data_IF_487926763464
#
_entry.id   IF_487926763464
#
_cell.length_a   1.000
_cell.length_b   1.000
_cell.length_c   1.000
_cell.angle_alpha   90.00
_cell.angle_beta   90.00
_cell.angle_gamma   90.00
#
_symmetry.space_group_name_H-M   'P 1'
#
loop_
_entity.id
_entity.type
_entity.pdbx_description
1 polymer ?
#
# COMPACT_ATOMS: atom_id res chain seq x y z
N UNK A 1 -16.31 6.69 13.52
CA UNK A 1 -15.76 6.90 14.85
C UNK A 1 -16.89 7.29 16.00
N UNK A 2 -17.36 8.39 16.38
CA UNK A 2 -18.73 9.26 17.03
C UNK A 2 -19.80 7.87 16.77
N UNK A 3 -20.36 7.30 15.83
CA UNK A 3 -21.21 6.75 15.85
C UNK A 3 -21.14 4.85 16.33
N UNK A 4 -19.82 4.48 16.36
CA UNK A 4 -19.46 3.37 16.70
C UNK A 4 -19.54 3.23 18.34
N UNK A 5 -18.74 4.92 18.61
CA UNK A 5 -18.49 4.64 20.11
C UNK A 5 -19.53 4.74 21.07
N UNK A 6 -20.80 4.67 20.69
CA UNK A 6 -21.77 4.42 21.28
C UNK A 6 -22.56 3.03 21.62
N UNK A 7 -22.05 2.49 20.20
CA UNK A 7 -22.29 1.39 20.01
C UNK A 7 -22.08 0.01 21.31
N UNK A 8 -22.84 -1.00 21.70
CA UNK A 8 -22.45 -2.08 23.24
C UNK A 8 -21.51 -2.80 22.79
N UNK A 9 -21.15 -3.22 21.48
CA UNK A 9 -20.21 -4.23 21.05
C UNK A 9 -18.61 -3.37 21.00
N UNK A 10 -18.77 -2.35 20.87
CA UNK A 10 -17.59 -1.19 20.40
C UNK A 10 -16.30 -1.45 21.28
N UNK A 11 -16.68 -1.07 22.68
CA UNK A 11 -15.71 -1.73 23.68
C UNK A 11 -15.51 -3.23 24.00
N UNK A 12 -15.59 -3.98 23.20
CA UNK A 12 -15.35 -5.58 23.28
C UNK A 12 -14.15 -5.41 22.92
N UNK A 13 -13.80 -6.75 23.74
CA UNK A 13 -12.11 -7.47 22.95
C UNK A 13 -11.92 -7.40 21.86
N UNK A 14 -12.42 -8.59 21.52
CA UNK A 14 -12.76 -8.07 20.19
C UNK A 14 -12.73 -7.21 18.97
N UNK A 15 -13.66 -6.35 19.50
CA UNK A 15 -13.94 -5.18 18.68
C UNK A 15 -12.38 -4.32 18.85
N UNK A 16 -11.77 -3.97 19.91
CA UNK A 16 -10.57 -3.36 20.26
C UNK A 16 -9.14 -4.00 19.46
N UNK A 17 -9.46 -5.32 19.54
CA UNK A 17 -8.42 -6.27 18.90
C UNK A 17 -8.35 -5.81 16.98
N UNK A 18 -9.52 -5.60 16.71
CA UNK A 18 -9.86 -5.67 15.27
C UNK A 18 -9.17 -4.36 14.92
N UNK A 19 -9.54 -3.79 15.92
CA UNK A 19 -9.27 -1.88 15.71
C UNK A 19 -7.74 -1.57 15.54
N UNK A 20 -7.08 -2.32 16.51
CA UNK A 20 -5.17 -2.04 16.51
C UNK A 20 -4.75 -2.94 15.35
N UNK A 21 -5.49 -4.36 15.18
CA UNK A 21 -4.74 -5.21 14.14
C UNK A 21 -5.00 -4.09 12.96
N UNK A 22 -5.53 -3.39 12.66
CA UNK A 22 -6.59 -2.60 11.29
C UNK A 22 -5.31 -1.35 11.09
N UNK A 23 -5.05 -1.04 12.12
CA UNK A 23 -4.32 -0.04 12.10
C UNK A 23 -2.45 0.44 12.00
N UNK A 24 -2.33 -0.99 12.75
CA UNK A 24 -0.84 -1.23 12.97
C UNK A 24 -0.32 -1.11 11.75
N UNK A 25 -0.65 -1.12 10.36
CA UNK A 25 0.04 -0.60 9.01
C UNK A 25 0.62 0.67 8.86
N UNK A 26 -0.68 1.23 9.14
CA UNK A 26 -0.56 2.79 9.23
C UNK A 26 0.29 3.41 10.26
N UNK A 27 0.30 2.79 11.42
CA UNK A 27 1.36 3.02 12.29
C UNK A 27 2.45 2.84 12.37
N UNK A 28 3.02 2.03 11.66
CA UNK A 28 4.24 1.78 11.24
C UNK A 28 4.81 2.27 10.08
N UNK A 29 3.88 2.67 9.01
CA UNK A 29 4.28 3.76 7.95
C UNK A 29 4.33 5.20 8.65
N UNK A 30 3.79 5.59 9.50
CA UNK A 30 3.85 6.88 10.18
C UNK A 30 4.96 7.24 10.50
N UNK A 31 5.62 6.00 11.17
CA UNK A 31 7.04 5.95 11.92
C UNK A 31 8.11 6.27 11.16
N UNK A 32 8.31 5.87 9.70
CA UNK A 32 8.81 5.91 8.58
C UNK A 32 8.38 7.38 7.66
N UNK A 33 7.56 7.91 7.48
CA UNK A 33 6.92 9.11 7.21
C UNK A 33 7.77 10.02 8.22
N UNK A 34 7.84 10.38 9.34
CA UNK A 34 8.62 11.26 10.63
C UNK A 34 9.49 11.40 9.67
N UNK A 35 10.12 10.52 9.46
CA UNK A 35 12.03 10.86 8.28
C UNK A 35 12.01 12.05 7.03
N UNK A 36 10.55 11.26 6.29
CA UNK A 36 10.54 12.10 5.16
C UNK A 36 10.10 13.64 5.93
N UNK A 37 9.16 14.02 6.67
CA UNK A 37 8.32 15.37 7.42
C UNK A 37 9.81 16.30 7.94
N UNK A 38 10.58 15.30 8.54
CA UNK A 38 11.61 15.81 8.91
C UNK A 38 12.63 16.20 8.02
N UNK A 39 12.90 15.73 7.32
CA UNK A 39 13.67 15.98 5.56
C UNK A 39 13.15 17.45 5.04
N UNK A 40 12.22 17.70 5.48
CA UNK A 40 11.28 18.97 4.80
C UNK A 40 10.62 18.27 3.74
N UNK A 41 10.21 17.43 3.14
CA UNK A 41 9.73 16.82 2.10
C UNK A 41 8.35 15.60 2.05
N UNK A 42 7.72 15.82 1.27
CA UNK A 42 6.44 15.46 1.44
C UNK A 42 5.67 14.04 0.76
N UNK A 43 5.31 13.10 1.37
CA UNK A 43 4.87 11.79 0.52
C UNK A 43 3.57 11.76 0.31
N UNK A 44 2.95 11.22 -1.00
CA UNK A 44 1.65 11.27 -1.00
C UNK A 44 1.90 10.04 -1.12
N UNK A 45 2.79 8.90 -1.91
CA UNK A 45 3.21 7.73 -2.66
C UNK A 45 2.86 6.35 -1.44
N UNK A 46 2.77 6.72 -0.37
CA UNK A 46 2.55 6.03 0.77
C UNK A 46 1.47 4.41 0.65
N UNK A 47 0.45 5.14 0.29
CA UNK A 47 -0.89 3.95 0.07
C UNK A 47 -0.60 3.16 -0.93
N UNK A 48 -0.15 3.91 -1.91
CA UNK A 48 0.15 3.36 -3.38
C UNK A 48 1.20 2.46 -3.79
N UNK A 49 2.23 2.74 -2.29
CA UNK A 49 3.70 1.76 -2.61
C UNK A 49 3.30 0.37 -1.62
N UNK A 50 2.44 1.10 -0.43
CA UNK A 50 1.63 0.18 0.45
C UNK A 50 1.19 -0.94 0.07
N UNK A 51 0.31 -0.69 -0.71
CA UNK A 51 -0.80 -1.36 -1.57
C UNK A 51 -0.10 -2.26 -2.95
N UNK A 52 0.66 -1.78 -3.58
CA UNK A 52 1.61 -2.88 -4.37
C UNK A 52 2.53 -3.63 -3.75
N UNK A 53 3.06 -3.38 -2.50
CA UNK A 53 3.76 -4.26 -1.58
C UNK A 53 3.01 -5.88 -1.10
N UNK A 54 1.63 -5.19 -0.42
CA UNK A 54 0.71 -5.88 0.23
C UNK A 54 0.50 -6.98 -1.17
N UNK A 55 -0.17 -6.45 -2.23
CA UNK A 55 -0.16 -7.47 -3.59
C UNK A 55 0.71 -8.24 -3.73
N UNK A 56 1.78 -7.97 -3.89
CA UNK A 56 2.84 -8.94 -4.19
C UNK A 56 2.96 -10.11 -3.47
N UNK A 57 3.24 -9.78 -1.62
CA UNK A 57 3.14 -10.45 -1.03
C UNK A 57 1.97 -11.79 -1.17
N UNK A 58 0.41 -10.96 -1.25
CA UNK A 58 -0.56 -11.63 -1.46
C UNK A 58 -0.68 -12.59 -2.78
N UNK A 59 0.30 -12.33 -4.00
CA UNK A 59 0.17 -13.24 -5.03
C UNK A 59 1.31 -14.49 -4.64
N UNK A 60 2.41 -14.23 -3.67
CA UNK A 60 3.43 -15.19 -3.38
C UNK A 60 3.12 -16.26 -2.56
N UNK A 61 2.36 -15.32 -1.26
CA UNK A 61 1.59 -16.64 -0.31
C UNK A 61 1.21 -18.14 -0.68
N UNK A 62 0.31 -18.00 -1.79
CA UNK A 62 -0.44 -19.47 -2.16
C UNK A 62 0.82 -20.71 -2.70
N UNK A 63 2.19 -19.69 -2.99
CA UNK A 63 2.99 -20.48 -3.96
C UNK A 63 4.52 -20.52 -3.34
N UNK A 64 4.60 -19.30 -2.52
CA UNK A 64 5.78 -19.48 -1.87
C UNK A 64 6.33 -19.55 -0.39
N UNK A 65 7.37 -19.46 0.49
CA UNK A 65 7.67 -19.64 2.04
C UNK A 65 6.96 -17.71 1.97
N UNK A 66 6.40 -18.20 3.12
CA UNK A 66 6.50 -16.70 3.80
C UNK A 66 7.45 -15.50 3.81
N UNK A 67 8.55 -16.06 4.30
CA UNK A 67 10.43 -15.18 4.49
C UNK A 67 10.43 -14.95 2.81
N UNK A 68 9.44 -15.73 1.98
CA UNK A 68 10.42 -15.09 0.48
C UNK A 68 9.29 -14.10 0.31
N UNK A 69 7.72 -13.92 0.29
CA UNK A 69 6.51 -13.00 0.23
C UNK A 69 6.65 -11.88 1.06
N UNK A 70 7.42 -11.60 2.09
CA UNK A 70 7.17 -10.54 3.14
C UNK A 70 8.90 -10.19 2.52
N UNK A 71 10.49 -10.45 2.17
CA UNK A 71 11.44 -10.03 1.45
C UNK A 71 10.95 -9.61 0.11
N UNK A 72 10.12 -10.08 -0.93
CA UNK A 72 10.02 -9.67 -1.67
C UNK A 72 8.61 -8.12 -2.07
N UNK A 73 8.01 -8.09 -0.57
CA UNK A 73 7.20 -6.86 -0.31
C UNK A 73 8.04 -5.93 0.43
N UNK A 74 8.98 -6.13 1.27
CA UNK A 74 9.96 -4.86 1.81
C UNK A 74 10.86 -4.64 0.71
N UNK A 75 11.06 -5.07 -0.33
CA UNK A 75 12.15 -4.82 -1.36
C UNK A 75 11.50 -4.29 -2.28
N UNK A 76 10.18 -4.17 -3.02
CA UNK A 76 8.86 -3.74 -3.89
C UNK A 76 9.45 -1.89 -2.87
N UNK A 77 9.19 -2.30 -1.64
CA UNK A 77 8.97 -0.74 -0.62
C UNK A 77 10.33 -0.05 -0.92
N UNK A 78 11.41 -0.97 -0.69
CA UNK A 78 12.87 -0.55 -0.95
C UNK A 78 13.09 0.19 -2.00
N UNK A 79 12.47 -0.41 -3.04
CA UNK A 79 13.06 0.03 -4.59
C UNK A 79 11.69 1.55 -4.58
N UNK A 80 10.85 1.43 -4.25
CA UNK A 80 9.50 2.49 -4.88
C UNK A 80 10.35 3.37 -4.03
N UNK A 81 10.86 3.19 -2.36
CA UNK A 81 11.49 4.44 -1.64
C UNK A 81 12.72 5.37 -1.81
N UNK A 82 13.58 4.04 -2.55
CA UNK A 82 15.23 4.38 -3.04
C UNK A 82 14.78 5.10 -4.41
N UNK A 83 14.09 4.74 -5.95
CA UNK A 83 13.89 5.76 -7.07
C UNK A 83 12.83 7.06 -6.29
N UNK A 84 12.38 7.39 -5.51
CA UNK A 84 11.66 8.48 -4.72
C UNK A 84 12.40 9.42 -4.38
N UNK A 85 13.43 8.90 -3.34
CA UNK A 85 14.90 9.69 -2.76
C UNK A 85 16.24 9.84 -3.82
N UNK A 86 16.14 9.14 -4.51
CA UNK A 86 17.45 9.36 -5.68
C UNK A 86 16.65 10.41 -6.88
N UNK A 87 15.41 10.51 -7.19
CA UNK A 87 14.90 11.70 -7.94
C UNK A 87 15.29 13.12 -7.44
N UNK A 88 14.46 13.02 -6.04
CA UNK A 88 14.39 14.17 -5.16
C UNK A 88 15.65 14.53 -5.19
N UNK A 89 16.78 13.94 -4.71
CA UNK A 89 18.23 14.44 -4.35
C UNK A 89 18.91 14.80 -4.77
N UNK A 90 19.00 13.63 -6.72
CA UNK A 90 20.12 13.90 -7.10
C UNK A 90 19.46 14.80 -8.65
N UNK A 91 17.83 14.47 -9.03
CA UNK A 91 17.69 15.43 -9.83
C UNK A 91 16.80 16.61 -9.59
N UNK A 92 16.89 16.84 -8.37
CA UNK A 92 16.65 18.30 -7.42
C UNK A 92 14.94 18.44 -7.77
N UNK A 93 14.14 17.55 -8.18
CA UNK A 93 12.87 17.76 -8.01
C UNK A 93 11.80 18.06 -7.06
N UNK A 94 10.96 18.38 -6.75
CA UNK A 94 10.69 18.34 -5.68
C UNK A 94 9.14 17.49 -5.40
N UNK A 95 9.66 17.03 -3.82
CA UNK A 95 9.54 15.75 -3.50
C UNK A 95 8.05 15.66 -3.67
N UNK A 96 6.93 16.33 -3.71
CA UNK A 96 5.41 16.20 -4.45
C UNK A 96 5.22 15.82 -5.41
N UNK A 97 5.72 16.15 -6.06
CA UNK A 97 6.14 15.90 -8.00
C UNK A 97 6.68 14.03 -7.80
N UNK A 98 7.73 14.28 -7.39
CA UNK A 98 8.17 12.67 -7.55
C UNK A 98 7.41 11.82 -6.60
N UNK A 99 6.60 11.90 -5.61
CA UNK A 99 5.97 11.16 -4.80
C UNK A 99 4.22 11.08 -5.29
N UNK A 100 4.01 11.82 -6.00
CA UNK A 100 2.51 12.39 -6.98
C UNK A 100 3.07 10.98 -8.39
N UNK A 101 4.09 11.38 -9.08
CA UNK A 101 4.41 10.63 -10.26
C UNK A 101 4.20 8.94 -9.83
N UNK A 102 5.00 8.71 -8.53
CA UNK A 102 5.33 7.44 -7.95
C UNK A 102 3.97 7.11 -7.52
N UNK A 103 2.88 7.58 -6.79
CA UNK A 103 1.56 6.81 -6.85
C UNK A 103 0.89 7.00 -7.59
N UNK A 104 0.98 7.35 -9.12
CA UNK A 104 0.28 6.92 -9.89
C UNK A 104 1.02 5.88 -10.25
N UNK A 105 2.55 5.61 -10.92
CA UNK A 105 2.85 4.75 -10.73
C UNK A 105 2.57 3.22 -9.83
N UNK A 106 3.03 3.42 -8.84
CA UNK A 106 2.68 2.13 -7.89
C UNK A 106 1.33 2.06 -7.69
N UNK A 107 0.13 2.50 -8.00
CA UNK A 107 -1.18 1.95 -8.00
C UNK A 107 -1.62 1.37 -9.36
N UNK A 108 -1.06 1.82 -10.76
CA UNK A 108 -1.26 1.22 -12.15
C UNK A 108 -0.34 0.22 -11.58
N UNK A 109 0.80 0.01 -11.45
CA UNK A 109 1.13 -1.40 -11.42
C UNK A 109 0.86 -2.22 -10.29
N UNK A 110 0.15 -1.94 -8.88
CA UNK A 110 -0.71 -2.94 -8.17
C UNK A 110 -1.74 -2.95 -9.13
N UNK A 111 -2.55 -2.72 -9.56
CA UNK A 111 -3.92 -3.20 -10.74
C UNK A 111 -3.23 -3.85 -11.49
N UNK A 112 -2.54 -3.70 -12.16
CA UNK A 112 -1.63 -4.85 -13.43
C UNK A 112 -1.55 -6.08 -12.77
N UNK A 113 -0.65 -5.89 -11.80
CA UNK A 113 0.10 -7.09 -10.99
C UNK A 113 -1.39 -8.42 -10.67
N UNK A 114 -2.28 -7.65 -9.92
CA UNK A 114 -3.23 -8.11 -9.33
C UNK A 114 -4.46 -8.59 -10.51
N UNK A 115 -4.10 -7.99 -11.51
CA UNK A 115 -5.02 -8.47 -12.84
C UNK A 115 -6.71 -7.76 -12.59
N UNK A 116 -6.63 -7.12 -12.04
CA UNK A 116 -7.40 -5.58 -11.86
C UNK A 116 -7.66 -4.18 -12.95
N UNK A 117 -6.13 -4.34 -13.70
CA UNK A 117 -6.48 -3.48 -14.85
C UNK A 117 -6.93 -3.81 -15.70
N UNK A 118 -8.37 -3.15 -16.11
CA UNK A 118 -9.15 -3.17 -16.96
C UNK A 118 -9.46 -4.38 -17.92
N UNK A 119 -8.83 -5.01 -18.31
CA UNK A 119 -8.40 -6.67 -18.99
C UNK A 119 -8.76 -7.32 -18.00
N UNK A 120 -8.98 -7.22 -16.77
CA UNK A 120 -9.30 -8.62 -15.93
C UNK A 120 -10.75 -8.50 -15.52
N UNK A 121 -11.12 -7.28 -15.79
CA UNK A 121 -12.96 -7.76 -15.89
C UNK A 121 -13.23 -8.36 -17.00
N UNK A 122 -12.71 -8.12 -18.22
CA UNK A 122 -12.99 -8.83 -19.57
C UNK A 122 -12.91 -10.22 -18.79
N UNK A 123 -11.43 -10.63 -19.06
CA UNK A 123 -10.97 -11.96 -18.66
C UNK A 123 -11.78 -12.97 -17.32
N UNK A 124 -12.30 -11.75 -16.71
CA UNK A 124 -13.00 -12.97 -15.66
C UNK A 124 -14.92 -13.12 -15.80
N UNK A 125 -15.28 -12.67 -17.08
CA UNK A 125 -16.67 -12.86 -17.45
C UNK A 125 -17.23 -11.42 -16.33
N UNK A 126 -17.29 -10.88 -17.47
CA UNK A 126 -18.45 -9.80 -17.48
C UNK A 126 -19.97 -10.36 -16.92
N UNK A 127 -21.21 -9.22 -16.97
CA UNK A 127 -22.38 -10.14 -17.12
C UNK A 127 -22.66 -10.74 -18.19
N UNK A 128 -22.42 -11.35 -19.11
CA UNK A 128 -22.82 -11.88 -20.67
C UNK A 128 -21.92 -13.16 -20.25
N UNK A 129 -21.88 -13.76 -18.77
CA UNK A 129 -21.03 -15.20 -18.61
C UNK A 129 -21.70 -15.60 -17.60
N UNK A 130 -22.92 -15.54 -17.16
CA UNK A 130 -24.14 -15.37 -16.00
C UNK A 130 -24.94 -16.44 -16.79
N UNK A 131 -24.77 -17.46 -17.35
CA UNK A 131 -25.57 -18.49 -17.79
C UNK A 131 -25.87 -19.59 -16.85
#
# INVERSE_FOLDING_TARGET
ILIQANAPSFATALNLRNVVTRHVPLALIAIGQTMVIISGQIDLSVGSVMALSAVTAALLLPTQSVAVAVGAALAVGAACGMVSGLVTTRAKVPSFVVTLAMMGLARGLALAVAGLAGLGWLRRGGPLTAD
#
